data_IF_606379280262
#
_entry.id   IF_606379280262
#
_cell.length_a   1.000
_cell.length_b   1.000
_cell.length_c   1.000
_cell.angle_alpha   90.00
_cell.angle_beta   90.00
_cell.angle_gamma   90.00
#
_symmetry.space_group_name_H-M   'P 1'
#
loop_
_entity.id
_entity.type
_entity.pdbx_description
1 polymer ?
#
# COMPACT_ATOMS: atom_id res chain seq x y z
N UNK A 1 1.22 -12.65 -10.50
CA UNK A 1 0.06 -12.57 -9.33
C UNK A 1 -0.18 -11.32 -9.06
N UNK A 2 -1.26 -10.82 -9.96
CA UNK A 2 -1.48 -9.30 -10.42
C UNK A 2 -2.64 -9.16 -9.11
N UNK A 3 -2.40 -8.12 -8.34
CA UNK A 3 -3.33 -7.65 -7.13
C UNK A 3 -3.50 -6.50 -7.32
N UNK A 4 -4.51 -6.16 -8.29
CA UNK A 4 -5.83 -5.50 -8.17
C UNK A 4 -6.81 -5.42 -7.07
N UNK A 5 -6.53 -5.39 -5.95
CA UNK A 5 -7.55 -4.99 -5.04
C UNK A 5 -8.35 -3.85 -5.89
N UNK A 6 -9.19 -4.66 -5.78
CA UNK A 6 -10.93 -3.49 -6.86
C UNK A 6 -11.70 -3.00 -5.54
N UNK A 7 -10.88 -2.08 -6.02
CA UNK A 7 -11.41 -0.73 -5.05
C UNK A 7 -12.74 -0.05 -5.72
N UNK A 8 -13.38 -0.25 -4.67
CA UNK A 8 -15.15 0.34 -4.76
C UNK A 8 -14.73 1.74 -4.50
N UNK A 9 -15.70 2.20 -5.12
CA UNK A 9 -15.76 4.64 -5.34
C UNK A 9 -16.14 4.73 -3.82
N UNK A 10 -16.59 4.34 -2.95
CA UNK A 10 -16.20 4.53 -1.79
C UNK A 10 -15.04 4.71 -0.64
N UNK A 11 -14.10 4.10 -1.13
CA UNK A 11 -12.71 4.61 -0.73
C UNK A 11 -12.03 5.50 -1.10
N UNK A 12 -12.07 5.79 -1.98
CA UNK A 12 -11.20 6.81 -2.62
C UNK A 12 -11.11 7.83 -1.57
N UNK A 13 -11.91 8.78 -0.82
CA UNK A 13 -11.72 9.65 -0.02
C UNK A 13 -11.52 9.29 1.11
N UNK A 14 -11.46 8.37 1.87
CA UNK A 14 -10.65 7.35 2.54
C UNK A 14 -8.88 7.39 2.00
N UNK A 15 -8.47 6.85 0.76
CA UNK A 15 -7.17 7.06 0.47
C UNK A 15 -6.22 8.26 0.34
N UNK A 16 -7.03 9.01 0.17
CA UNK A 16 -6.60 10.70 0.62
C UNK A 16 -6.25 11.01 1.31
N UNK A 17 -6.49 10.40 2.71
CA UNK A 17 -6.67 10.98 4.23
C UNK A 17 -5.15 10.35 5.09
N UNK A 18 -5.16 9.58 3.78
CA UNK A 18 -3.32 8.80 4.62
C UNK A 18 -2.26 9.49 4.06
N UNK A 19 -1.20 9.89 5.14
CA UNK A 19 0.33 10.37 4.64
C UNK A 19 0.83 10.00 3.69
N UNK A 20 1.32 11.14 3.04
CA UNK A 20 2.27 10.96 1.64
C UNK A 20 3.71 10.71 3.16
N UNK A 21 4.24 9.29 2.22
CA UNK A 21 5.78 8.97 3.13
C UNK A 21 7.13 9.45 2.26
N UNK A 22 6.80 9.31 0.67
CA UNK A 22 7.59 9.56 -0.25
C UNK A 22 7.24 10.04 -1.43
N UNK A 23 7.15 11.31 -2.40
CA UNK A 23 6.86 12.00 -3.65
C UNK A 23 5.42 11.94 -3.30
N UNK A 24 4.65 11.26 -3.88
CA UNK A 24 2.99 10.81 -3.98
C UNK A 24 3.06 9.27 -3.30
N UNK A 25 3.95 8.83 -2.97
CA UNK A 25 3.67 7.56 -2.18
C UNK A 25 2.78 7.53 -1.30
N UNK A 26 1.84 7.15 -0.78
CA UNK A 26 1.04 7.10 0.50
C UNK A 26 0.78 5.78 1.48
N UNK A 27 1.07 5.78 2.65
CA UNK A 27 1.31 4.80 3.39
C UNK A 27 -0.24 4.12 4.27
N UNK A 28 -0.76 3.09 4.13
CA UNK A 28 -2.07 2.73 4.92
C UNK A 28 -1.31 1.36 5.83
N UNK A 29 -1.70 1.63 7.32
CA UNK A 29 -1.60 0.82 8.02
C UNK A 29 -2.72 -0.07 8.30
N UNK A 30 -2.69 -1.20 8.16
CA UNK A 30 -3.95 -1.92 8.17
C UNK A 30 -4.28 -2.52 9.94
N UNK A 31 -5.07 -1.89 10.30
CA UNK A 31 -5.54 -2.13 11.81
C UNK A 31 -5.48 -3.49 12.35
N UNK A 32 -5.84 -4.57 11.90
CA UNK A 32 -6.31 -5.79 12.25
C UNK A 32 -4.90 -7.07 12.61
N UNK A 33 -4.18 -6.59 10.80
CA UNK A 33 -3.05 -7.03 10.55
C UNK A 33 -1.90 -6.50 10.55
N UNK A 34 -0.90 -6.95 10.87
CA UNK A 34 0.54 -5.81 10.78
C UNK A 34 1.30 -5.76 9.08
N UNK A 35 0.25 -5.02 8.49
CA UNK A 35 0.82 -5.03 6.86
C UNK A 35 0.62 -3.54 6.92
N UNK A 36 1.75 -3.04 6.19
CA UNK A 36 1.59 -1.75 5.24
C UNK A 36 1.62 -2.04 4.32
N UNK A 37 0.36 -1.01 3.41
CA UNK A 37 0.46 -0.67 1.89
C UNK A 37 0.79 0.31 1.65
N UNK A 38 1.55 0.51 0.47
CA UNK A 38 1.95 1.21 -0.16
C UNK A 38 1.54 1.74 -1.82
N UNK A 39 0.78 2.52 -1.91
CA UNK A 39 0.62 2.82 -2.96
C UNK A 39 0.12 4.53 -3.15
N UNK A 40 0.05 4.71 -4.33
CA UNK A 40 -0.22 6.02 -5.37
C UNK A 40 -1.08 5.76 -6.45
N UNK A 41 -1.52 7.27 -6.20
CA UNK A 41 -3.28 7.48 -6.92
C UNK A 41 -2.62 8.39 -8.24
N UNK A 42 -2.85 7.78 -9.30
CA UNK A 42 -2.23 8.51 -10.48
C UNK A 42 -3.40 8.33 -11.78
N UNK A 43 -3.86 9.26 -11.95
CA UNK A 43 -5.33 9.64 -12.50
C UNK A 43 -6.52 9.35 -11.57
N UNK A 44 -6.95 8.44 -11.76
CA UNK A 44 -8.33 8.00 -11.31
C UNK A 44 -8.09 6.08 -10.70
N UNK A 45 -6.70 6.04 -10.96
CA UNK A 45 -6.45 4.06 -10.13
C UNK A 45 -5.62 4.52 -9.18
N UNK A 46 -5.66 3.64 -8.32
CA UNK A 46 -4.42 3.34 -7.28
C UNK A 46 -3.62 2.07 -7.87
N UNK A 47 -2.47 2.73 -7.78
CA UNK A 47 -0.97 1.15 -7.79
C UNK A 47 -0.53 1.07 -6.84
N UNK A 48 -0.91 -0.18 -6.42
CA UNK A 48 -0.26 -0.65 -5.22
C UNK A 48 1.48 -0.69 -5.83
N UNK A 49 2.48 -0.45 -4.94
CA UNK A 49 4.03 -0.58 -5.21
C UNK A 49 4.64 -1.38 -4.49
N UNK A 50 4.13 -1.42 -3.06
CA UNK A 50 4.34 -2.69 -2.18
C UNK A 50 3.39 -3.03 -0.64
N UNK A 51 3.53 -4.14 -0.41
CA UNK A 51 2.76 -4.65 0.88
C UNK A 51 3.67 -5.20 1.65
N UNK A 52 4.30 -4.58 2.47
CA UNK A 52 5.23 -5.00 3.87
C UNK A 52 4.74 -5.89 4.89
N UNK A 53 4.64 -6.61 5.89
CA UNK A 53 3.93 -7.21 6.85
C UNK A 53 5.32 -6.75 7.91
N UNK A 54 5.11 -5.76 8.60
CA UNK A 54 5.78 -5.09 9.78
C UNK A 54 6.27 -5.57 10.85
N UNK A 55 5.90 -6.98 10.89
CA UNK A 55 6.75 -8.01 11.92
C UNK A 55 7.88 -8.87 11.68
N UNK A 56 7.79 -8.49 10.47
CA UNK A 56 8.82 -9.42 9.42
C UNK A 56 10.20 -8.81 9.35
N UNK A 57 11.43 -9.67 9.36
CA UNK A 57 12.57 -9.25 9.20
C UNK A 57 12.41 -8.23 8.07
N UNK A 58 12.83 -7.19 7.82
CA UNK A 58 12.89 -5.99 6.68
C UNK A 58 13.86 -6.42 5.45
N UNK A 59 14.99 -7.29 5.91
CA UNK A 59 15.62 -7.65 5.10
C UNK A 59 15.42 -9.25 4.12
N UNK A 60 14.11 -9.81 4.64
CA UNK A 60 13.84 -11.05 3.62
C UNK A 60 13.24 -10.85 2.26
N UNK A 61 13.63 -9.70 2.53
CA UNK A 61 12.97 -9.25 0.23
C UNK A 61 13.94 -9.52 -0.62
N UNK A 62 15.28 -9.07 -0.11
CA UNK A 62 16.61 -9.07 -0.79
C UNK A 62 16.90 -10.26 -1.03
N UNK A 63 16.60 -11.09 -0.48
CA UNK A 63 17.07 -12.70 -0.37
C UNK A 63 15.70 -13.72 -1.28
N UNK A 64 15.32 -12.94 -2.20
CA UNK A 64 14.16 -13.29 -3.02
C UNK A 64 14.72 -13.60 -4.48
N UNK A 65 15.76 -14.86 -5.00
CA UNK A 65 16.45 -15.25 -6.24
C UNK A 65 15.11 -15.41 -6.98
#
# INVERSE_FOLDING_TARGET
>A
MNYALVFRPEVRQELDSYAVVYRDVRRAVLRRFPYAVYYRIISSRVVVTAVFHSRRDPKIWQDRT
#
